data_IF_433601429122
#
_entry.id   IF_433601429122
#
_cell.length_a   1.000
_cell.length_b   1.000
_cell.length_c   1.000
_cell.angle_alpha   90.00
_cell.angle_beta   90.00
_cell.angle_gamma   90.00
#
_symmetry.space_group_name_H-M   'P 1'
#
loop_
_entity.id
_entity.type
_entity.pdbx_description
1 polymer ?
#
# COMPACT_ATOMS: atom_id res chain seq x y z
N UNK A 1 29.93 5.54 9.12
CA UNK A 1 28.62 6.32 9.28
C UNK A 1 28.72 7.33 8.48
N UNK A 2 27.75 6.99 7.72
CA UNK A 2 27.59 7.67 6.43
C UNK A 2 25.88 7.98 6.25
N UNK A 3 25.78 9.46 7.11
CA UNK A 3 24.52 9.93 7.08
C UNK A 3 23.90 10.57 5.83
N UNK A 4 22.83 10.39 5.42
CA UNK A 4 21.73 10.82 4.66
C UNK A 4 21.24 11.58 5.13
N UNK A 5 21.35 12.78 4.85
CA UNK A 5 20.03 13.87 5.31
C UNK A 5 19.69 14.24 3.96
N UNK A 6 18.21 13.98 4.33
CA UNK A 6 17.19 14.99 3.08
C UNK A 6 16.25 13.64 3.17
N UNK A 7 14.75 13.87 3.73
CA UNK A 7 13.94 15.10 3.11
C UNK A 7 13.63 15.56 1.70
N UNK A 8 11.89 14.39 1.42
CA UNK A 8 11.83 14.35 0.03
C UNK A 8 11.93 13.51 -1.09
N UNK A 9 13.34 13.31 -1.17
CA UNK A 9 13.51 12.45 -2.68
C UNK A 9 13.60 11.35 -2.44
N UNK A 10 12.66 10.38 -2.44
CA UNK A 10 12.52 8.82 -3.31
C UNK A 10 11.32 8.51 -3.71
N UNK A 11 9.93 8.74 -3.98
CA UNK A 11 8.71 8.67 -4.18
C UNK A 11 8.34 8.80 -5.89
N UNK A 12 9.81 9.02 -6.52
CA UNK A 12 9.53 8.34 -8.14
C UNK A 12 10.35 7.40 -8.67
N UNK A 13 10.96 6.53 -7.89
CA UNK A 13 11.99 5.39 -8.33
C UNK A 13 11.73 3.78 -7.85
N UNK A 14 10.19 3.61 -7.15
CA UNK A 14 10.63 2.30 -6.98
C UNK A 14 9.51 1.32 -7.24
N UNK A 15 8.08 1.93 -7.69
CA UNK A 15 7.19 0.67 -8.32
C UNK A 15 7.99 0.17 -9.91
N UNK A 16 8.96 0.16 -9.87
CA UNK A 16 9.94 -0.46 -11.17
C UNK A 16 10.27 -1.63 -11.26
N UNK A 17 9.94 -2.33 -9.90
CA UNK A 17 10.04 -3.86 -9.26
C UNK A 17 9.46 -4.28 -8.85
N UNK A 18 8.11 -4.10 -8.60
CA UNK A 18 6.90 -4.75 -8.18
C UNK A 18 6.76 -5.43 -9.20
N UNK A 19 6.36 -7.11 -9.04
CA UNK A 19 6.15 -7.89 -9.68
C UNK A 19 4.68 -7.81 -9.95
N UNK A 20 4.35 -8.10 -11.22
CA UNK A 20 2.80 -7.18 -11.71
C UNK A 20 1.68 -8.39 -10.76
N UNK A 21 1.75 -9.45 -10.73
CA UNK A 21 1.50 -10.12 -9.63
C UNK A 21 1.07 -10.03 -8.16
N UNK A 22 2.12 -9.55 -8.01
CA UNK A 22 1.94 -8.97 -6.07
C UNK A 22 0.96 -7.50 -6.41
N UNK A 23 1.08 -6.46 -7.43
CA UNK A 23 0.54 -5.38 -7.98
C UNK A 23 -1.03 -5.81 -7.99
N UNK A 24 -1.33 -6.62 -9.11
CA UNK A 24 -2.58 -7.10 -9.35
C UNK A 24 -3.67 -7.54 -8.29
N UNK A 25 -2.63 -8.79 -7.64
CA UNK A 25 -3.51 -8.86 -6.58
C UNK A 25 -3.94 -7.80 -5.40
N UNK A 26 -2.92 -6.56 -4.71
CA UNK A 26 -3.37 -5.92 -3.79
C UNK A 26 -4.58 -5.47 -4.55
N UNK A 27 -4.72 -5.01 -6.17
CA UNK A 27 -5.47 -4.23 -6.58
C UNK A 27 -6.93 -5.05 -6.57
N UNK A 28 -6.91 -5.81 -6.70
CA UNK A 28 -8.50 -6.89 -7.05
C UNK A 28 -8.68 -6.78 -5.06
N UNK A 29 -7.67 -6.98 -4.20
CA UNK A 29 -8.45 -7.17 -2.88
C UNK A 29 -8.94 -5.70 -2.28
N UNK A 30 -8.56 -4.87 -3.20
CA UNK A 30 -9.17 -3.33 -2.58
C UNK A 30 -10.32 -3.56 -3.22
N UNK A 31 -10.12 -3.63 -4.57
CA UNK A 31 -11.63 -3.41 -5.44
C UNK A 31 -12.87 -4.32 -4.39
N UNK A 32 -12.45 -5.57 -4.14
CA UNK A 32 -13.40 -6.35 -3.11
C UNK A 32 -13.76 -5.98 -1.92
N UNK A 33 -12.76 -5.11 -1.00
CA UNK A 33 -13.54 -4.03 0.06
C UNK A 33 -14.41 -3.64 -0.26
N UNK A 34 -13.92 -2.65 -1.47
CA UNK A 34 -14.78 -1.40 -2.29
C UNK A 34 -16.03 -2.21 -2.47
N UNK A 35 -16.08 -2.97 -3.13
CA UNK A 35 -17.39 -3.90 -3.67
C UNK A 35 -18.13 -4.22 -2.49
N UNK A 36 -17.28 -4.95 -1.82
CA UNK A 36 -18.14 -5.46 -0.08
C UNK A 36 -18.89 -4.47 0.39
N UNK A 37 -18.34 -2.97 0.51
CA UNK A 37 -18.03 -1.45 1.05
C UNK A 37 -19.88 -1.09 0.76
N UNK A 38 -20.17 -0.91 -0.76
CA UNK A 38 -21.02 -0.88 -1.01
C UNK A 38 -21.30 0.11 -2.69
N UNK A 39 -20.40 1.14 -2.58
CA UNK A 39 -20.27 2.12 -3.78
C UNK A 39 -18.95 1.94 -4.50
N UNK A 40 -18.64 1.14 -5.50
CA UNK A 40 -17.51 1.36 -6.12
C UNK A 40 -17.62 2.30 -7.59
N UNK A 41 -18.29 3.08 -7.44
CA UNK A 41 -18.75 3.40 -8.57
C UNK A 41 -17.76 5.30 -9.21
N UNK A 42 -17.04 4.53 -9.87
CA UNK A 42 -16.24 5.94 -10.54
C UNK A 42 -15.18 5.59 -9.01
N UNK A 43 -14.57 4.89 -7.91
CA UNK A 43 -13.44 4.61 -7.43
C UNK A 43 -12.24 2.93 -8.19
N UNK A 44 -11.17 4.04 -8.43
CA UNK A 44 -9.97 3.50 -9.24
C UNK A 44 -8.71 3.37 -8.14
N UNK A 45 -9.18 1.57 -7.67
CA UNK A 45 -8.51 1.09 -6.88
C UNK A 45 -6.99 0.87 -7.10
N UNK A 46 -6.81 1.21 -8.63
CA UNK A 46 -5.18 0.97 -8.92
C UNK A 46 -4.91 2.19 -8.61
N UNK A 47 -5.48 3.41 -8.39
CA UNK A 47 -5.08 5.02 -8.59
C UNK A 47 -5.14 5.05 -6.49
N UNK A 48 -6.30 4.88 -6.32
CA UNK A 48 -6.01 4.71 -4.58
C UNK A 48 -4.43 3.71 -4.33
N UNK A 49 -4.32 2.80 -4.20
CA UNK A 49 -3.37 1.91 -4.17
C UNK A 49 -2.27 2.61 -4.20
N UNK A 50 -1.59 2.91 -5.26
CA UNK A 50 -0.73 4.06 -5.74
C UNK A 50 -0.32 4.94 -4.89
N UNK A 51 -1.09 5.66 -4.46
CA UNK A 51 -1.59 6.79 -3.88
C UNK A 51 -0.99 6.12 -1.98
N UNK A 52 -2.13 5.41 -2.04
CA UNK A 52 -1.91 4.83 -0.14
C UNK A 52 -0.26 4.03 -0.16
N UNK A 53 0.15 3.40 -1.20
CA UNK A 53 1.88 2.99 -1.04
C UNK A 53 2.65 3.84 -0.57
N UNK A 54 2.93 5.22 -1.22
CA UNK A 54 3.11 6.29 -0.70
C UNK A 54 3.41 7.12 -0.11
N UNK A 55 1.80 6.21 0.75
CA UNK A 55 1.85 7.65 2.08
C UNK A 55 2.31 6.59 3.01
N UNK A 56 2.66 8.00 4.28
CA UNK A 56 3.19 6.82 5.57
C UNK A 56 2.29 6.37 6.67
N UNK A 57 2.38 4.83 6.51
CA UNK A 57 1.58 4.35 7.84
C UNK A 57 1.42 3.94 9.06
N UNK A 58 0.95 5.17 9.63
CA UNK A 58 1.18 4.60 11.58
C UNK A 58 1.23 3.21 11.63
N UNK A 59 0.33 2.68 11.47
CA UNK A 59 -0.12 1.35 11.75
C UNK A 59 1.61 0.43 11.36
N UNK A 60 2.04 1.00 10.32
CA UNK A 60 3.36 0.06 9.75
C UNK A 60 4.72 1.06 10.78
N UNK A 61 4.49 1.57 11.38
CA UNK A 61 5.69 2.41 12.11
C UNK A 61 5.63 3.89 11.07
N UNK A 62 5.07 4.59 10.77
CA UNK A 62 5.38 5.53 10.12
C UNK A 62 6.06 5.66 8.81
N UNK A 63 5.59 4.07 7.98
CA UNK A 63 6.84 3.77 7.14
C UNK A 63 5.67 3.78 5.65
N UNK A 64 6.58 3.75 4.38
CA UNK A 64 5.44 3.37 3.28
C UNK A 64 5.20 1.86 3.46
N UNK A 65 4.27 1.58 2.78
CA UNK A 65 4.32 0.54 2.27
C UNK A 65 4.95 -0.39 1.29
N UNK A 66 5.08 -0.02 0.40
CA UNK A 66 6.18 0.10 -0.76
C UNK A 66 7.35 -0.20 -0.36
N UNK A 67 7.57 0.23 0.73
CA UNK A 67 9.15 -0.40 1.07
C UNK A 67 9.21 -2.01 1.65
N UNK A 68 7.48 -2.58 2.26
CA UNK A 68 7.55 -3.40 2.62
C UNK A 68 7.15 -4.91 1.41
N UNK A 69 6.66 -4.36 0.30
CA UNK A 69 6.43 -5.17 -0.58
C UNK A 69 7.86 -6.05 -1.10
N UNK A 70 9.14 -5.54 -0.88
CA UNK A 70 10.24 -6.49 -1.24
C UNK A 70 10.29 -7.55 -0.29
N UNK A 71 9.43 -7.88 0.57
CA UNK A 71 9.06 -9.60 1.15
C UNK A 71 8.34 -9.91 1.16
N UNK A 72 8.03 -11.30 1.00
CA UNK A 72 6.74 -11.80 1.18
C UNK A 72 6.04 -11.70 2.47
N UNK A 73 6.99 -11.55 3.64
CA UNK A 73 6.11 -11.28 4.95
C UNK A 73 5.73 -9.95 4.99
N UNK A 74 6.37 -8.65 4.17
CA UNK A 74 6.28 -7.60 4.33
C UNK A 74 4.90 -7.31 3.07
N UNK A 75 5.04 -8.13 2.33
CA UNK A 75 3.57 -8.47 1.39
C UNK A 75 2.04 -9.13 2.26
N UNK A 76 2.35 -9.96 2.73
CA UNK A 76 1.27 -10.22 4.05
C UNK A 76 0.94 -9.41 5.03
N UNK A 77 1.41 -8.54 5.69
CA UNK A 77 1.71 -7.04 6.38
C UNK A 77 0.90 -6.32 5.67
N UNK A 78 1.36 -5.74 4.44
CA UNK A 78 0.60 -5.05 3.48
C UNK A 78 -0.80 -5.28 3.85
N UNK A 79 -1.53 -6.59 3.09
CA UNK A 79 -2.10 -7.28 2.98
C UNK A 79 -3.63 -7.28 4.24
N UNK A 80 -2.42 -7.87 5.59
CA UNK A 80 -3.52 -7.20 6.80
C UNK A 80 -3.62 -5.82 7.17
N UNK A 81 -2.90 -4.88 6.96
CA UNK A 81 -3.53 -3.37 7.39
C UNK A 81 -4.49 -2.80 5.94
N UNK A 82 -4.41 -3.28 4.59
CA UNK A 82 -5.38 -3.43 4.31
C UNK A 82 -6.67 -3.69 4.85
N UNK A 83 -6.78 -4.96 4.94
CA UNK A 83 -7.78 -5.61 5.42
C UNK A 83 -7.99 -5.02 7.02
N UNK A 84 -7.41 -4.34 7.64
CA UNK A 84 -7.77 -3.35 8.94
C UNK A 84 -8.26 -2.32 8.53
N UNK A 85 -8.04 -1.37 7.47
CA UNK A 85 -8.84 -0.20 7.07
C UNK A 85 -10.15 -0.50 6.24
N UNK A 86 -10.49 -2.10 5.57
CA UNK A 86 -12.06 -2.31 5.14
C UNK A 86 -12.93 -2.44 6.95
N UNK A 87 -12.30 -3.08 8.08
CA UNK A 87 -12.95 -3.61 9.54
C UNK A 87 -13.50 -2.12 10.00
N UNK A 88 -12.55 -0.42 9.79
CA UNK A 88 -12.87 0.22 10.42
C UNK A 88 -11.86 0.25 11.67
N UNK A 89 -11.00 -1.35 12.15
CA UNK A 89 -10.33 -1.48 13.43
C UNK A 89 -9.31 -0.43 13.35
N UNK A 90 -8.93 0.67 12.51
CA UNK A 90 -7.74 1.18 12.36
C UNK A 90 -7.63 2.05 13.95
N UNK A 91 -6.74 2.23 14.55
CA UNK A 91 -6.56 3.00 15.73
C UNK A 91 -5.46 3.39 15.77
#
# INVERSE_FOLDING_TARGET
MNACRCGACRSDCMIKRLPDDVWNRLVSLVQQMVDESGEPEGFDARKWLCTWLHEEVPSLGWKKPVAYLDTTDGEALVIATLKSLQSGAYR
#
